data_IF_998852082044
#
_entry.id   IF_998852082044
#
_cell.length_a   1.000
_cell.length_b   1.000
_cell.length_c   1.000
_cell.angle_alpha   90.00
_cell.angle_beta   90.00
_cell.angle_gamma   90.00
#
_symmetry.space_group_name_H-M   'P 1'
#
loop_
_entity.id
_entity.type
_entity.pdbx_description
1 polymer ?
#
# COMPACT_ATOMS: atom_id res chain seq x y z
N UNK A 1 11.12 -12.65 -9.98
CA UNK A 1 10.07 -12.41 -8.58
C UNK A 1 10.67 -11.95 -7.45
N UNK A 2 10.12 -10.86 -7.04
CA UNK A 2 10.82 -10.14 -6.22
C UNK A 2 10.85 -10.94 -4.65
N UNK A 3 11.12 -10.60 -3.68
CA UNK A 3 11.22 -10.98 -1.83
C UNK A 3 9.61 -10.59 -1.86
N UNK A 4 8.95 -11.47 -1.57
CA UNK A 4 7.68 -11.12 -0.11
C UNK A 4 8.23 -11.09 1.28
N UNK A 5 7.68 -9.22 1.33
CA UNK A 5 7.54 -9.23 3.29
C UNK A 5 6.44 -8.84 3.88
N UNK A 6 6.62 -9.62 5.04
CA UNK A 6 5.43 -10.30 5.84
C UNK A 6 5.41 -9.62 7.27
N UNK A 7 4.45 -8.71 8.06
CA UNK A 7 4.83 -8.76 9.50
C UNK A 7 4.25 -7.14 9.55
N UNK A 8 4.60 -6.66 11.05
CA UNK A 8 3.95 -5.53 11.64
C UNK A 8 4.95 -4.49 10.89
N UNK A 9 4.64 -3.38 10.87
CA UNK A 9 5.19 -1.93 10.35
C UNK A 9 6.65 -2.02 11.31
N UNK A 10 7.73 -1.76 10.59
CA UNK A 10 8.97 -1.78 11.29
C UNK A 10 9.69 -2.94 11.50
N UNK A 11 8.99 -4.20 11.68
CA UNK A 11 9.64 -5.73 11.82
C UNK A 11 8.80 -6.24 10.67
N UNK A 12 8.78 -6.20 9.38
CA UNK A 12 8.23 -7.17 8.52
C UNK A 12 9.94 -7.93 8.30
N UNK A 13 9.04 -9.07 8.09
CA UNK A 13 9.83 -10.43 7.60
C UNK A 13 10.38 -10.80 6.20
N UNK A 14 11.53 -10.86 5.33
CA UNK A 14 11.68 -10.96 3.98
C UNK A 14 12.03 -12.57 4.02
N UNK A 15 10.99 -13.19 2.96
CA UNK A 15 10.93 -14.37 2.72
C UNK A 15 11.60 -13.95 1.20
N UNK A 16 12.45 -14.61 0.84
CA UNK A 16 13.51 -14.38 -0.43
C UNK A 16 12.97 -15.73 -1.54
N UNK A 17 12.29 -16.63 -0.92
CA UNK A 17 11.17 -17.79 -1.60
C UNK A 17 10.04 -17.58 -1.58
N UNK A 18 9.94 -17.23 -3.17
CA UNK A 18 8.81 -17.37 -3.96
C UNK A 18 7.73 -18.28 -3.32
N UNK A 19 6.46 -17.76 -2.98
CA UNK A 19 4.89 -18.88 -2.37
C UNK A 19 4.88 -20.15 -3.77
N UNK A 20 4.60 -21.52 -3.53
CA UNK A 20 4.29 -22.39 -4.32
C UNK A 20 2.99 -21.91 -5.16
N UNK A 21 1.92 -21.35 -4.27
CA UNK A 21 0.56 -21.03 -4.26
C UNK A 21 0.98 -19.73 -4.12
N UNK A 22 0.20 -19.10 -4.65
CA UNK A 22 0.24 -17.08 -3.95
C UNK A 22 -1.67 -16.86 -4.81
N UNK A 23 -2.47 -17.17 -4.30
CA UNK A 23 -3.80 -16.92 -4.42
C UNK A 23 -4.26 -15.80 -4.22
N UNK A 24 -4.72 -14.71 -4.85
CA UNK A 24 -5.25 -13.15 -4.58
C UNK A 24 -6.51 -12.92 -4.88
N UNK A 25 -7.52 -13.87 -4.71
CA UNK A 25 -8.99 -14.09 -5.19
C UNK A 25 -9.76 -13.19 -4.53
N UNK A 26 -9.47 -11.89 -5.17
CA UNK A 26 -10.63 -10.72 -4.07
C UNK A 26 -12.16 -11.35 -4.15
N UNK A 27 -12.77 -12.02 -3.23
CA UNK A 27 -14.34 -11.97 -3.20
C UNK A 27 -15.44 -10.60 -3.41
N UNK A 28 -15.52 -10.88 -4.88
CA UNK A 28 -16.15 -9.46 -5.65
C UNK A 28 -17.41 -9.63 -4.49
N UNK A 29 -18.09 -10.61 -3.94
CA UNK A 29 -19.21 -10.62 -3.41
C UNK A 29 -20.38 -10.05 -4.22
N UNK A 30 -20.76 -10.55 -5.44
CA UNK A 30 -21.72 -10.51 -6.39
C UNK A 30 -22.60 -11.18 -6.08
N UNK A 31 -23.42 -10.48 -5.48
CA UNK A 31 -25.17 -11.21 -5.55
C UNK A 31 -25.97 -10.97 -6.58
N UNK A 32 -26.65 -11.88 -7.30
CA UNK A 32 -27.09 -11.61 -8.54
C UNK A 32 -28.84 -12.11 -7.68
N UNK A 33 -29.66 -11.23 -7.96
CA UNK A 33 -30.90 -11.37 -7.66
C UNK A 33 -31.88 -11.54 -9.29
N UNK A 34 -32.36 -12.64 -9.70
CA UNK A 34 -32.98 -12.63 -10.30
C UNK A 34 -34.42 -12.77 -10.06
N UNK A 35 -35.35 -11.46 -10.59
CA UNK A 35 -36.47 -11.35 -10.53
C UNK A 35 -37.27 -12.37 -11.32
N UNK A 36 -38.48 -12.51 -11.10
CA UNK A 36 -38.92 -13.74 -11.92
C UNK A 36 -39.63 -13.30 -12.75
N UNK A 37 -39.12 -11.35 -13.98
CA UNK A 37 -39.98 -10.99 -14.89
C UNK A 37 -38.34 -10.92 -15.71
N UNK A 38 -37.03 -11.75 -15.37
CA UNK A 38 -35.95 -11.50 -16.54
C UNK A 38 -35.28 -10.69 -16.00
N UNK A 39 -35.17 -9.83 -15.06
CA UNK A 39 -34.57 -8.71 -14.58
C UNK A 39 -33.19 -9.53 -13.58
N UNK A 40 -32.05 -9.42 -14.31
CA UNK A 40 -31.04 -9.71 -13.38
C UNK A 40 -30.49 -8.22 -12.79
N UNK A 41 -30.24 -8.08 -11.46
CA UNK A 41 -29.70 -7.34 -10.74
C UNK A 41 -28.70 -7.32 -10.09
N UNK A 42 -27.39 -6.97 -10.13
CA UNK A 42 -26.04 -7.56 -9.46
C UNK A 42 -25.68 -6.40 -9.11
N UNK A 43 -25.71 -6.56 -7.32
CA UNK A 43 -24.80 -5.70 -6.70
C UNK A 43 -23.16 -6.16 -6.19
N UNK A 44 -22.53 -5.18 -6.05
CA UNK A 44 -21.21 -5.58 -5.79
C UNK A 44 -20.54 -4.58 -4.55
N UNK A 45 -19.95 -4.65 -3.52
CA UNK A 45 -19.56 -4.05 -2.80
C UNK A 45 -17.96 -3.07 -3.42
N UNK A 46 -18.28 -1.96 -3.06
CA UNK A 46 -17.38 -1.18 -3.47
C UNK A 46 -15.78 -1.07 -3.31
N UNK A 47 -15.46 -2.06 -2.57
CA UNK A 47 -14.24 -2.67 -2.18
C UNK A 47 -14.38 -3.73 -1.60
N UNK A 48 -14.47 -5.34 -2.52
CA UNK A 48 -14.71 -6.83 -2.02
C UNK A 48 -13.11 -6.43 -1.04
N UNK A 49 -13.46 -7.37 0.19
CA UNK A 49 -12.54 -7.68 1.05
C UNK A 49 -11.28 -8.76 0.57
N UNK A 50 -10.19 -9.05 0.65
CA UNK A 50 -8.92 -9.47 -0.32
C UNK A 50 -8.76 -10.76 1.10
N UNK A 51 -8.94 -11.56 0.02
CA UNK A 51 -8.42 -13.05 0.92
C UNK A 51 -6.92 -12.86 0.26
N UNK A 52 -5.91 -13.67 1.16
CA UNK A 52 -4.48 -13.71 0.62
C UNK A 52 -4.19 -15.45 1.12
N UNK A 53 -3.77 -16.44 -0.03
CA UNK A 53 -3.37 -18.03 0.31
C UNK A 53 -1.90 -18.19 -0.21
N UNK A 54 -1.50 -18.18 0.83
CA UNK A 54 0.17 -18.44 1.02
C UNK A 54 0.80 -20.42 1.52
N UNK A 55 1.26 -20.41 0.15
CA UNK A 55 1.22 -22.00 1.02
C UNK A 55 3.30 -21.87 0.15
N UNK A 56 3.93 -22.43 1.12
CA UNK A 56 5.45 -23.46 0.75
C UNK A 56 5.84 -24.56 0.87
N UNK A 57 6.18 -24.93 0.14
CA UNK A 57 6.55 -26.34 0.28
C UNK A 57 8.45 -26.64 0.06
N UNK A 58 9.07 -27.19 1.21
CA UNK A 58 9.81 -27.01 1.28
C UNK A 58 10.58 -25.76 1.85
N UNK A 59 10.15 -24.88 3.00
CA UNK A 59 10.58 -23.83 3.23
C UNK A 59 11.52 -23.87 4.64
N UNK A 60 12.33 -23.54 5.03
CA UNK A 60 13.35 -23.33 5.25
C UNK A 60 13.38 -22.95 6.58
N UNK A 61 13.85 -23.79 7.71
CA UNK A 61 13.15 -23.62 9.25
C UNK A 61 13.40 -22.04 9.48
N UNK A 62 14.46 -21.02 9.17
CA UNK A 62 14.35 -19.94 9.49
C UNK A 62 13.07 -19.34 9.68
N UNK A 63 12.56 -19.33 7.95
CA UNK A 63 11.17 -17.92 7.49
C UNK A 63 10.16 -19.51 8.24
N UNK A 64 10.04 -20.29 8.55
CA UNK A 64 9.15 -21.28 9.23
C UNK A 64 8.47 -20.85 10.15
N UNK A 65 9.71 -20.66 11.70
CA UNK A 65 9.57 -19.95 12.08
C UNK A 65 9.07 -18.46 12.27
N UNK A 66 9.67 -17.81 11.75
CA UNK A 66 9.42 -16.46 11.82
C UNK A 66 7.91 -16.52 11.06
N UNK A 67 7.29 -16.65 10.77
CA UNK A 67 5.69 -17.07 10.02
C UNK A 67 5.15 -17.61 10.83
N UNK A 68 5.43 -18.66 11.83
CA UNK A 68 4.97 -18.89 12.64
C UNK A 68 4.40 -18.15 13.97
N UNK A 69 6.10 -17.27 14.24
CA UNK A 69 5.52 -16.45 15.20
C UNK A 69 4.62 -15.27 14.72
N UNK A 70 4.64 -15.07 13.86
CA UNK A 70 3.80 -13.97 12.80
C UNK A 70 2.08 -14.66 13.41
N UNK A 71 2.14 -15.88 12.66
CA UNK A 71 1.05 -16.57 13.26
C UNK A 71 0.19 -16.55 13.66
N UNK A 72 1.16 -16.80 14.98
CA UNK A 72 0.49 -17.34 16.58
C UNK A 72 0.75 -15.56 17.70
N UNK A 73 1.46 -14.83 16.91
CA UNK A 73 1.55 -13.61 17.16
C UNK A 73 2.43 -13.73 18.34
N UNK A 74 2.76 -14.09 18.59
CA UNK A 74 4.12 -14.61 19.65
C UNK A 74 4.55 -13.34 20.13
N UNK A 75 5.15 -12.48 19.67
CA UNK A 75 5.96 -11.24 19.48
C UNK A 75 5.06 -9.91 19.70
N UNK A 76 3.67 -10.04 20.65
CA UNK A 76 2.52 -10.02 20.98
C UNK A 76 2.72 -8.07 21.55
N UNK A 77 3.63 -7.34 21.42
CA UNK A 77 3.80 -5.86 21.50
C UNK A 77 3.29 -5.20 20.02
N UNK A 78 2.82 -5.30 18.86
CA UNK A 78 2.83 -5.06 17.99
C UNK A 78 0.84 -5.54 17.35
N UNK A 79 0.23 -4.03 16.61
CA UNK A 79 -0.94 -4.54 16.33
C UNK A 79 -1.45 -6.04 16.15
N UNK A 80 -2.58 -6.52 16.20
CA UNK A 80 -3.27 -7.49 15.40
C UNK A 80 -3.09 -8.25 14.13
N UNK A 81 -2.81 -7.02 13.06
CA UNK A 81 -2.79 -6.89 11.90
C UNK A 81 -1.67 -7.00 11.08
N UNK A 82 -1.19 -7.60 10.02
CA UNK A 82 0.38 -7.24 9.28
C UNK A 82 0.32 -7.23 8.10
N UNK A 83 1.11 -6.59 7.94
CA UNK A 83 1.01 -5.67 6.07
C UNK A 83 1.80 -6.84 4.86
N UNK A 84 1.10 -6.78 4.24
CA UNK A 84 1.95 -8.42 3.11
C UNK A 84 2.44 -7.01 2.05
N UNK A 85 4.08 -6.95 1.71
CA UNK A 85 4.33 -6.49 0.03
C UNK A 85 4.02 -7.28 -0.52
N UNK A 86 3.48 -7.85 -1.13
CA UNK A 86 3.18 -8.76 -2.38
C UNK A 86 4.72 -8.42 -3.57
N UNK A 87 5.62 -9.54 -3.99
CA UNK A 87 6.02 -9.01 -5.01
C UNK A 87 5.99 -8.60 -6.35
N UNK A 88 4.77 -9.23 -6.86
CA UNK A 88 3.61 -8.78 -8.07
C UNK A 88 3.25 -7.51 -8.07
N UNK A 89 2.71 -6.68 -6.43
CA UNK A 89 2.08 -5.50 -6.63
C UNK A 89 2.97 -4.41 -6.73
N UNK A 90 2.26 -3.82 -8.47
CA UNK A 90 3.38 -2.56 -9.20
C UNK A 90 3.18 -1.47 -8.47
N UNK A 91 2.30 -1.02 -7.49
CA UNK A 91 1.79 0.11 -7.12
C UNK A 91 1.07 0.14 -5.64
N UNK A 92 1.67 -0.01 -4.47
CA UNK A 92 1.04 0.29 -3.18
C UNK A 92 0.31 0.97 -2.94
N UNK A 93 -0.64 1.94 -3.75
CA UNK A 93 -1.28 2.84 -3.21
C UNK A 93 -2.71 2.32 -4.13
N UNK A 94 -3.80 2.46 -3.87
CA UNK A 94 -4.93 2.20 -3.69
C UNK A 94 -4.96 2.60 -5.17
N UNK A 95 -6.40 1.73 -5.95
CA UNK A 95 -6.48 1.77 -7.43
C UNK A 95 -7.05 3.56 -7.39
N UNK A 96 -7.95 3.85 -6.37
CA UNK A 96 -8.00 5.72 -6.65
C UNK A 96 -6.85 6.55 -6.49
N UNK A 97 -6.50 6.21 -5.50
CA UNK A 97 -5.35 6.81 -5.27
C UNK A 97 -4.20 7.02 -6.27
N UNK A 98 -4.03 6.38 -6.89
CA UNK A 98 -3.02 6.38 -7.89
C UNK A 98 -3.78 6.81 -8.99
N UNK A 99 -4.87 6.74 -9.38
CA UNK A 99 -5.97 7.85 -10.88
C UNK A 99 -6.17 9.00 -9.97
N UNK A 100 -5.69 9.50 -8.99
CA UNK A 100 -6.39 11.12 -8.29
C UNK A 100 -7.76 10.55 -7.95
N UNK A 101 -8.24 9.82 -7.68
CA UNK A 101 -9.49 9.61 -7.49
C UNK A 101 -9.86 9.34 -5.67
N UNK A 102 -10.98 9.96 -5.30
CA UNK A 102 -12.09 9.60 -4.11
C UNK A 102 -13.12 9.20 -4.58
N UNK A 103 -13.73 9.17 -2.94
CA UNK A 103 -15.32 9.27 -2.43
C UNK A 103 -15.70 10.50 -2.82
N UNK A 104 -16.73 10.80 -3.95
CA UNK A 104 -17.29 12.37 -4.45
C UNK A 104 -18.27 13.13 -3.15
N UNK A 105 -17.91 14.02 -2.42
CA UNK A 105 -17.70 14.88 -1.70
C UNK A 105 -17.98 14.39 -0.09
N UNK A 106 -17.08 13.50 -0.33
CA UNK A 106 -16.74 12.52 1.32
C UNK A 106 -15.23 13.86 1.76
N UNK A 107 -15.96 14.56 2.92
CA UNK A 107 -15.25 15.29 3.83
C UNK A 107 -14.55 14.26 5.09
N UNK A 108 -14.96 13.17 5.17
CA UNK A 108 -13.87 11.79 5.99
C UNK A 108 -13.01 11.33 4.80
N UNK A 109 -12.57 10.16 5.57
CA UNK A 109 -11.19 9.16 5.59
C UNK A 109 -11.53 8.60 3.54
N UNK A 110 -11.96 9.21 3.21
CA UNK A 110 -12.23 8.91 1.87
C UNK A 110 -11.53 9.72 0.69
N UNK A 111 -12.15 10.55 0.31
CA UNK A 111 -11.69 11.81 -0.27
C UNK A 111 -10.60 12.51 -0.29
N UNK A 112 -10.52 13.47 0.90
CA UNK A 112 -9.36 14.35 1.16
C UNK A 112 -8.19 13.94 2.33
N UNK A 113 -8.60 12.66 2.29
CA UNK A 113 -8.05 11.86 3.55
C UNK A 113 -6.72 10.84 2.76
N UNK A 114 -6.89 10.99 1.93
CA UNK A 114 -5.61 10.38 0.83
C UNK A 114 -5.16 11.18 0.83
N UNK A 115 -4.62 12.40 0.92
CA UNK A 115 -3.66 13.70 0.63
C UNK A 115 -3.70 14.11 1.50
N UNK A 116 -2.51 14.97 2.00
CA UNK A 116 -2.63 16.01 2.52
C UNK A 116 -1.20 17.31 2.21
N UNK A 117 -1.53 18.29 2.28
CA UNK A 117 -0.19 19.12 2.16
C UNK A 117 0.96 19.16 3.48
N UNK A 118 1.91 19.40 2.67
CA UNK A 118 2.84 19.47 4.11
C UNK A 118 3.27 21.06 4.39
N UNK A 119 3.03 21.97 3.37
CA UNK A 119 3.14 22.99 3.17
C UNK A 119 2.38 23.80 2.56
N UNK A 120 1.94 25.13 1.79
CA UNK A 120 1.24 26.11 1.33
C UNK A 120 0.56 25.00 0.06
N UNK A 121 -0.20 25.54 -0.24
CA UNK A 121 -1.23 24.69 -1.28
C UNK A 121 -2.51 24.30 -1.25
N UNK A 122 -3.37 23.44 -1.27
CA UNK A 122 -4.65 23.23 -1.23
C UNK A 122 -5.04 21.85 -2.16
N UNK A 123 -5.35 20.45 -1.51
CA UNK A 123 -6.11 19.72 -2.21
C UNK A 123 -7.76 20.03 -2.28
N UNK A 124 -8.41 19.57 -3.86
CA UNK A 124 -10.04 19.87 -3.50
C UNK A 124 -10.52 18.99 -4.81
N UNK A 125 -11.89 18.50 -4.63
CA UNK A 125 -12.28 17.70 -5.82
C UNK A 125 -12.40 18.56 -7.10
N UNK A 126 -12.14 18.47 -8.57
CA UNK A 126 -12.32 18.96 -9.84
C UNK A 126 -13.60 19.48 -9.73
N UNK A 127 -13.76 20.57 -10.05
CA UNK A 127 -15.36 21.49 -10.46
C UNK A 127 -16.00 20.62 -11.77
N UNK A 128 -15.07 20.31 -12.39
CA UNK A 128 -15.09 19.80 -13.85
C UNK A 128 -14.89 18.17 -14.04
N UNK A 129 -14.83 17.77 -13.03
CA UNK A 129 -15.17 16.02 -13.08
C UNK A 129 -14.74 15.76 -11.45
N UNK A 130 -16.25 15.48 -11.50
CA UNK A 130 -16.47 14.55 -10.42
C UNK A 130 -15.82 13.59 -9.60
N UNK A 131 -15.65 14.02 -8.50
CA UNK A 131 -14.72 12.17 -7.94
C UNK A 131 -13.22 12.37 -8.22
N UNK A 132 -12.70 13.06 -9.21
CA UNK A 132 -11.22 13.50 -9.74
C UNK A 132 -10.52 14.56 -8.61
N UNK A 133 -9.50 14.53 -8.07
CA UNK A 133 -8.78 15.32 -7.34
C UNK A 133 -7.61 16.07 -8.22
N UNK A 134 -7.27 17.55 -7.08
CA UNK A 134 -6.28 18.05 -8.19
C UNK A 134 -6.16 18.94 -6.65
N UNK A 135 -4.23 19.39 -7.30
CA UNK A 135 -3.57 20.09 -6.22
C UNK A 135 -3.17 21.20 -6.88
N UNK A 136 -4.05 22.39 -6.24
CA UNK A 136 -3.18 23.89 -6.34
C UNK A 136 -2.12 24.53 -5.52
N UNK A 137 -1.12 24.27 -6.17
CA UNK A 137 0.28 24.89 -5.62
C UNK A 137 -0.15 26.34 -5.61
N UNK A 138 0.28 27.07 -4.61
CA UNK A 138 0.15 28.80 -4.50
C UNK A 138 1.82 29.00 -5.36
N UNK A 139 2.71 28.23 -5.01
CA UNK A 139 4.50 28.52 -4.94
C UNK A 139 5.02 27.86 -5.44
N UNK A 140 6.69 27.63 -5.48
CA UNK A 140 7.57 26.73 -5.79
C UNK A 140 7.62 25.41 -4.15
N UNK A 141 7.34 26.06 -3.15
CA UNK A 141 7.50 25.11 -1.97
C UNK A 141 5.77 24.45 -1.67
N UNK A 142 5.13 24.82 -2.43
CA UNK A 142 4.31 23.93 -2.26
C UNK A 142 4.28 22.23 -2.38
N UNK A 143 3.67 22.01 -1.18
CA UNK A 143 4.09 20.18 -1.36
C UNK A 143 2.89 19.57 -0.55
N UNK A 144 2.72 18.39 -1.64
CA UNK A 144 1.94 17.17 -1.23
C UNK A 144 2.25 15.86 -0.68
N UNK A 145 1.58 15.16 0.38
CA UNK A 145 1.59 14.17 0.70
C UNK A 145 1.21 12.81 0.45
N UNK A 146 1.09 11.75 0.55
CA UNK A 146 0.44 10.71 0.35
C UNK A 146 -0.08 10.08 1.32
N UNK A 147 -1.18 9.23 1.86
CA UNK A 147 -1.66 8.61 2.91
C UNK A 147 -1.69 6.85 2.75
N UNK A 148 -1.00 6.36 3.56
CA UNK A 148 -2.06 4.59 3.27
C UNK A 148 -3.67 4.74 3.73
N UNK A 149 -4.22 4.60 2.37
CA UNK A 149 -6.02 4.21 3.06
C UNK A 149 -5.86 2.83 3.92
N UNK A 150 -6.82 3.08 4.85
CA UNK A 150 -7.18 2.33 5.59
C UNK A 150 -5.95 1.57 6.62
N UNK A 151 -4.98 3.05 6.80
CA UNK A 151 -4.55 3.09 8.16
C UNK A 151 -4.57 4.33 8.89
N UNK A 152 -3.70 4.38 10.00
CA UNK A 152 -3.78 5.86 10.48
C UNK A 152 -3.09 6.91 10.06
N UNK A 153 -2.25 6.29 8.78
CA UNK A 153 -1.25 7.93 7.80
C UNK A 153 -0.61 7.46 7.13
N UNK A 154 0.65 6.64 7.45
CA UNK A 154 1.55 6.44 6.48
C UNK A 154 1.83 5.25 6.05
N UNK A 155 2.64 4.81 4.59
CA UNK A 155 3.00 3.06 4.25
C UNK A 155 3.97 2.69 5.32
N UNK A 156 3.26 1.48 5.54
CA UNK A 156 4.35 0.55 6.47
C UNK A 156 5.07 -0.14 5.57
N UNK A 157 6.61 0.01 6.36
CA UNK A 157 7.77 -0.07 5.60
C UNK A 157 8.36 -1.24 6.61
N UNK A 158 10.00 -1.73 6.27
CA UNK A 158 11.01 -2.94 7.18
C UNK A 158 12.57 -1.82 6.62
N UNK A 159 13.13 -1.87 8.10
CA UNK A 159 14.58 -1.27 7.52
C UNK A 159 15.11 -2.54 6.78
N UNK A 160 15.71 -1.68 5.15
CA UNK A 160 16.85 -2.67 4.01
C UNK A 160 15.55 -2.89 3.14
N UNK A 161 14.23 -2.63 3.51
CA UNK A 161 13.26 -2.65 2.12
C UNK A 161 13.36 -1.56 0.89
N UNK A 162 13.49 -1.79 -0.14
CA UNK A 162 13.53 -0.96 -1.45
C UNK A 162 12.46 -0.50 -1.72
N UNK A 163 12.23 1.22 -1.43
CA UNK A 163 10.76 1.91 -1.93
C UNK A 163 11.32 2.78 -2.76
N UNK A 164 10.40 2.97 -3.80
CA UNK A 164 10.25 3.92 -5.13
C UNK A 164 8.98 4.71 -5.16
N UNK A 165 8.85 6.02 -5.54
CA UNK A 165 8.06 6.88 -5.16
C UNK A 165 8.25 7.69 -6.65
N UNK A 166 7.05 7.70 -7.40
CA UNK A 166 6.54 8.68 -8.69
C UNK A 166 5.41 9.68 -8.45
N UNK A 167 5.84 10.73 -8.54
CA UNK A 167 5.29 11.56 -8.96
C UNK A 167 3.65 11.82 -10.03
N UNK A 168 2.53 12.36 -9.68
CA UNK A 168 1.63 12.47 -10.70
C UNK A 168 1.69 12.77 -11.74
N UNK A 169 1.23 12.18 -13.23
CA UNK A 169 1.96 12.12 -14.63
C UNK A 169 2.10 13.82 -14.96
N UNK A 170 1.28 14.49 -14.51
CA UNK A 170 0.93 16.12 -14.88
C UNK A 170 2.03 16.89 -14.11
N UNK A 171 2.40 16.23 -12.84
CA UNK A 171 3.49 17.33 -12.27
C UNK A 171 4.80 16.62 -12.37
N UNK A 172 4.71 15.38 -13.16
CA UNK A 172 5.86 14.62 -13.57
C UNK A 172 6.31 15.33 -15.15
N UNK A 173 5.61 15.73 -15.79
CA UNK A 173 5.65 16.30 -16.93
C UNK A 173 6.63 17.83 -16.70
N UNK A 174 6.26 18.44 -15.61
CA UNK A 174 7.13 19.87 -15.95
C UNK A 174 8.53 19.77 -15.82
N UNK A 175 9.02 18.75 -15.56
CA UNK A 175 10.67 18.74 -15.49
C UNK A 175 11.47 20.16 -14.00
N UNK A 176 10.48 20.33 -13.65
CA UNK A 176 10.88 21.02 -12.38
C UNK A 176 10.76 20.83 -11.18
N UNK A 177 9.85 19.57 -10.78
CA UNK A 177 9.37 18.98 -9.27
C UNK A 177 10.46 18.10 -8.87
N UNK A 178 10.16 17.86 -7.71
CA UNK A 178 11.03 16.93 -6.51
C UNK A 178 10.10 16.54 -6.11
N UNK A 179 10.51 14.93 -5.45
CA UNK A 179 9.94 14.33 -4.74
C UNK A 179 10.77 13.60 -3.82
N UNK A 180 9.76 13.17 -2.50
CA UNK A 180 10.41 12.68 -1.46
C UNK A 180 9.91 11.30 -1.04
N UNK A 181 10.73 10.65 -0.05
CA UNK A 181 10.26 9.47 0.77
C UNK A 181 10.68 10.06 2.47
N UNK A 182 9.41 10.84 3.12
CA UNK A 182 10.02 10.60 4.25
C UNK A 182 9.49 9.50 5.32
N UNK A 183 10.92 9.26 6.34
CA UNK A 183 10.76 7.87 6.73
C UNK A 183 10.82 8.14 8.15
N UNK A 184 9.84 7.25 8.95
CA UNK A 184 9.20 7.58 10.35
C UNK A 184 9.25 6.19 11.06
N UNK A 185 9.44 6.53 12.38
CA UNK A 185 9.29 5.60 13.36
C UNK A 185 8.15 5.06 13.50
N UNK A 186 8.22 4.18 14.55
CA UNK A 186 6.44 3.94 15.35
C UNK A 186 5.57 4.73 15.37
N UNK A 187 6.19 5.80 16.45
CA UNK A 187 5.49 6.67 16.66
C UNK A 187 4.96 7.73 15.92
N UNK A 188 5.47 8.04 14.65
CA UNK A 188 5.55 8.91 13.39
C UNK A 188 6.56 9.62 13.41
N UNK A 189 7.42 9.77 14.08
CA UNK A 189 8.70 11.09 14.23
C UNK A 189 9.05 10.69 12.94
N UNK A 190 9.73 12.12 12.62
CA UNK A 190 10.68 11.86 11.49
C UNK A 190 12.27 11.38 11.92
N UNK A 191 12.54 10.17 10.65
CA UNK A 191 13.89 10.05 10.66
C UNK A 191 14.51 10.48 9.82
N UNK A 192 14.56 10.52 8.51
CA UNK A 192 15.09 10.83 6.85
C UNK A 192 14.29 11.25 5.98
N UNK A 193 14.55 11.81 5.07
CA UNK A 193 14.02 11.98 3.88
C UNK A 193 15.36 11.36 2.92
N UNK A 194 14.61 10.25 1.62
CA UNK A 194 15.23 10.15 0.27
C UNK A 194 14.53 11.35 -0.24
N UNK A 195 15.30 12.18 -1.17
CA UNK A 195 14.71 13.39 -1.81
C UNK A 195 15.53 13.07 -3.33
N UNK A 196 15.09 13.25 -4.56
CA UNK A 196 15.20 13.87 -5.84
C UNK A 196 14.42 14.84 -6.55
N UNK A 197 15.40 15.71 -7.09
CA UNK A 197 15.11 16.65 -8.51
C UNK A 197 14.47 15.35 -9.60
N UNK A 198 13.06 16.19 -10.23
CA UNK A 198 12.46 15.05 -11.31
C UNK A 198 11.33 14.55 -10.60
N UNK A 199 10.88 13.73 -11.64
CA UNK A 199 9.68 12.58 -11.14
C UNK A 199 9.68 11.54 -10.40
N UNK A 200 10.69 11.00 -9.81
CA UNK A 200 10.87 9.53 -9.32
C UNK A 200 12.06 9.64 -8.38
N UNK A 201 12.26 9.51 -7.24
CA UNK A 201 12.33 8.74 -6.15
C UNK A 201 12.97 7.08 -5.97
N UNK A 202 13.89 6.55 -5.37
CA UNK A 202 13.82 5.58 -4.78
C UNK A 202 15.10 6.02 -3.92
N UNK A 203 14.36 4.90 -2.80
CA UNK A 203 15.59 4.99 -0.91
C UNK A 203 15.01 3.70 -0.21
N UNK A 204 16.17 3.51 0.48
CA UNK A 204 16.64 2.09 1.07
C UNK A 204 15.79 2.35 2.22
N UNK A 205 14.77 1.73 3.05
CA UNK A 205 14.46 2.29 4.28
C UNK A 205 15.49 2.27 5.75
N UNK A 206 15.80 3.29 6.13
CA UNK A 206 16.84 3.08 6.70
C UNK A 206 16.15 2.59 8.57
N UNK A 207 17.24 2.30 9.09
CA UNK A 207 17.70 1.50 10.34
C UNK A 207 16.36 2.24 11.66
N UNK A 208 15.28 1.36 11.83
CA UNK A 208 14.40 2.22 13.24
C UNK A 208 13.54 2.75 12.38
N UNK A 209 13.09 2.76 11.19
CA UNK A 209 11.91 3.43 10.55
C UNK A 209 11.30 2.16 10.10
N UNK A 210 9.78 2.41 10.55
CA UNK A 210 8.28 1.80 10.47
C UNK A 210 7.69 2.23 9.49
N UNK A 211 7.54 3.51 8.83
CA UNK A 211 6.34 4.15 8.36
C UNK A 211 7.42 4.89 7.53
N UNK A 212 6.94 5.19 5.67
CA UNK A 212 7.32 6.29 4.97
C UNK A 212 6.05 6.80 4.23
N UNK A 213 6.18 8.12 3.99
CA UNK A 213 4.93 9.36 3.54
C UNK A 213 5.99 9.85 2.10
N UNK A 214 5.39 9.33 0.87
CA UNK A 214 5.74 9.72 -0.14
C UNK A 214 5.48 11.30 -0.21
N UNK A 215 6.20 12.14 -1.12
CA UNK A 215 6.10 13.44 -1.12
C UNK A 215 6.12 13.69 -2.57
N UNK A 216 5.41 15.09 -2.63
CA UNK A 216 5.71 15.63 -4.23
C UNK A 216 5.84 16.83 -4.51
N UNK A 217 6.76 17.53 -4.89
CA UNK A 217 6.58 19.56 -4.90
C UNK A 217 6.58 19.49 -6.70
N UNK A 218 5.76 20.53 -7.02
CA UNK A 218 5.45 20.46 -8.39
C UNK A 218 6.58 21.33 -8.77
N UNK A 219 7.25 22.55 -7.81
CA UNK A 219 8.60 23.22 -8.28
C UNK A 219 7.92 25.05 -8.96
N UNK A 220 6.54 24.60 -9.04
CA UNK A 220 5.88 25.61 -9.39
C UNK A 220 4.42 26.26 -9.54
N UNK A 221 3.96 27.56 -9.15
CA UNK A 221 2.51 27.94 -9.20
C UNK A 221 1.65 27.32 -9.75
N UNK A 222 0.34 26.79 -9.53
CA UNK A 222 -0.64 26.01 -10.59
C UNK A 222 -1.10 25.01 -10.22
N UNK A 223 -2.52 24.55 -10.93
CA UNK A 223 -3.77 23.22 -10.63
C UNK A 223 -2.85 22.44 -11.10
N UNK A 224 -2.72 21.06 -10.58
CA UNK A 224 -2.33 19.41 -11.06
C UNK A 224 -3.13 18.75 -10.68
N UNK A 225 -3.42 17.77 -11.39
CA UNK A 225 -4.42 16.70 -11.66
C UNK A 225 -3.29 15.69 -10.84
N UNK A 226 -3.61 14.79 -9.44
CA UNK A 226 -3.03 14.09 -9.19
C UNK A 226 -3.32 11.91 -9.42
N UNK A 227 -3.60 12.09 -10.57
CA UNK A 227 -3.99 10.84 -11.65
C UNK A 227 -2.24 10.24 -11.90
N UNK A 228 -1.78 9.22 -11.98
CA UNK A 228 -0.40 8.44 -12.17
C UNK A 228 0.85 8.56 -10.82
N UNK A 229 0.02 8.80 -9.87
CA UNK A 229 1.29 8.39 -9.17
C UNK A 229 1.55 7.11 -8.87
N UNK A 230 2.73 6.74 -8.11
CA UNK A 230 2.71 5.36 -8.05
C UNK A 230 4.13 4.75 -6.98
N UNK A 231 3.66 4.08 -5.83
CA UNK A 231 4.61 3.87 -4.60
C UNK A 231 4.60 2.39 -5.53
N UNK A 232 6.07 2.25 -5.41
CA UNK A 232 6.53 0.57 -5.18
C UNK A 232 7.03 0.25 -4.42
N UNK A 233 7.36 -0.99 -3.86
CA UNK A 233 8.21 -1.91 -2.73
C UNK A 233 9.16 -2.60 -3.66
N UNK A 234 10.38 -2.93 -3.42
CA UNK A 234 11.47 -3.67 -4.05
C UNK A 234 11.46 -3.52 -5.38
N UNK A 235 11.28 -3.06 -6.17
CA UNK A 235 11.20 -2.39 -7.42
C UNK A 235 11.16 -0.71 -7.79
N UNK A 236 11.37 -0.06 -9.13
CA UNK A 236 10.74 0.77 -9.70
C UNK A 236 9.38 1.58 -9.63
N UNK A 237 9.46 2.52 -9.53
CA UNK A 237 7.78 2.84 -9.22
C UNK A 237 7.50 3.78 -11.18
N UNK A 238 7.10 3.12 -11.92
CA UNK A 238 6.85 3.28 -13.33
C UNK A 238 5.37 4.32 -13.14
N UNK A 239 5.02 4.66 -14.52
CA UNK A 239 4.02 5.91 -14.69
C UNK A 239 2.72 5.05 -15.02
N UNK A 240 1.37 5.11 -14.77
CA UNK A 240 0.05 4.46 -15.22
C UNK A 240 0.12 3.17 -14.46
N UNK A 241 0.80 2.83 -13.50
CA UNK A 241 0.42 1.40 -12.68
C UNK A 241 -0.54 1.64 -12.01
N UNK A 242 -1.71 0.93 -12.30
CA UNK A 242 -3.34 0.53 -11.06
C UNK A 242 -2.46 0.11 -9.75
N UNK A 243 -3.44 1.01 -8.76
CA UNK A 243 -3.44 0.99 -7.90
C UNK A 243 -3.39 -0.34 -7.08
N UNK A 244 -2.58 -1.11 -6.59
CA UNK A 244 -2.71 -2.30 -5.66
C UNK A 244 -3.55 -2.06 -4.66
N UNK A 245 -2.61 -1.29 -3.90
CA UNK A 245 -2.88 -0.94 -2.25
C UNK A 245 -2.65 -1.70 -1.04
N UNK A 246 -2.14 -1.83 0.18
CA UNK A 246 -1.63 -1.90 0.86
C UNK A 246 -2.56 -2.15 2.45
N UNK A 247 -3.59 -2.87 2.23
CA UNK A 247 -4.32 -3.19 3.47
C UNK A 247 -3.75 -3.67 4.56
N UNK A 248 -4.36 -3.32 5.74
CA UNK A 248 -4.09 -4.43 6.79
C UNK A 248 -4.56 -5.53 6.69
N UNK A 249 -3.89 -6.75 6.84
CA UNK A 249 -4.33 -8.01 6.68
C UNK A 249 -4.49 -8.77 8.03
N UNK A 250 -5.16 -9.45 8.67
CA UNK A 250 -5.42 -10.57 9.94
C UNK A 250 -5.37 -12.09 9.09
N UNK A 251 -4.09 -13.04 10.04
CA UNK A 251 -4.63 -14.35 9.95
C UNK A 251 -5.37 -14.67 10.63
N UNK A 252 -5.92 -15.84 9.11
CA UNK A 252 -7.18 -16.45 9.68
C UNK A 252 -7.27 -18.20 9.72
N UNK A 253 -6.26 -18.41 9.44
CA UNK A 253 -5.12 -19.69 9.24
C UNK A 253 -4.09 -20.17 8.94
N UNK A 254 -3.60 -20.80 9.11
CA UNK A 254 -1.91 -21.60 9.14
C UNK A 254 -2.07 -22.64 9.34
N UNK A 255 -0.80 -23.64 8.93
CA UNK A 255 -0.44 -24.75 8.80
C UNK A 255 1.35 -24.93 8.62
N UNK A 256 1.30 -26.09 9.71
CA UNK A 256 2.78 -26.09 9.78
C UNK A 256 2.91 -27.50 9.83
N UNK A 257 3.69 -28.15 8.83
CA UNK A 257 4.14 -29.88 8.62
C UNK A 257 5.48 -29.97 8.45
N UNK A 258 6.07 -30.91 8.81
CA UNK A 258 7.05 -31.72 8.24
C UNK A 258 7.30 -31.54 6.81
N UNK A 259 8.18 -31.16 6.08
CA UNK A 259 8.22 -31.24 4.63
C UNK A 259 9.93 -32.56 4.82
N UNK A 260 9.73 -33.06 3.41
CA UNK A 260 10.19 -33.74 2.87
C UNK A 260 11.35 -33.31 1.99
N UNK A 261 12.55 -33.69 1.90
CA UNK A 261 13.57 -33.52 3.00
C UNK A 261 13.39 -32.48 4.21
N UNK A 262 13.98 -33.67 5.68
CA UNK A 262 14.08 -32.49 6.89
C UNK A 262 15.31 -32.00 6.75
N UNK A 263 15.42 -30.73 6.98
CA UNK A 263 14.71 -29.65 8.01
C UNK A 263 13.63 -28.90 7.19
N UNK A 264 13.05 -28.76 6.19
CA UNK A 264 12.59 -28.38 5.44
C UNK A 264 10.67 -28.39 5.95
N UNK A 265 10.32 -27.27 5.92
CA UNK A 265 8.65 -27.25 6.41
C UNK A 265 7.69 -26.92 5.34
N UNK A 266 6.59 -27.68 5.48
CA UNK A 266 5.72 -27.27 4.35
C UNK A 266 4.72 -26.26 5.53
N UNK A 267 4.33 -25.37 4.86
CA UNK A 267 3.81 -24.13 5.35
C UNK A 267 2.31 -23.24 4.75
N UNK A 268 1.46 -23.12 5.32
CA UNK A 268 0.72 -22.12 4.39
C UNK A 268 0.24 -21.42 5.43
N UNK A 269 -0.39 -20.11 4.40
CA UNK A 269 -1.24 -18.96 5.54
C UNK A 269 -2.39 -18.43 5.18
N UNK A 270 -3.19 -18.03 5.58
CA UNK A 270 -4.14 -17.41 5.36
C UNK A 270 -4.84 -16.50 5.95
N UNK A 271 -4.64 -15.20 4.96
CA UNK A 271 -5.10 -13.73 5.49
C UNK A 271 -6.27 -13.44 5.08
N UNK A 272 -7.08 -11.85 5.85
CA UNK A 272 -8.33 -11.36 5.26
C UNK A 272 -7.89 -9.93 5.87
N UNK A 273 -8.11 -8.96 5.02
CA UNK A 273 -8.24 -7.83 4.93
C UNK A 273 -9.63 -7.17 6.32
N UNK A 274 -8.95 -6.58 6.51
CA UNK A 274 -9.46 -5.84 8.04
C UNK A 274 -9.75 -4.60 6.96
N UNK A 275 -11.39 -4.42 7.17
CA UNK A 275 -11.98 -3.36 6.28
C UNK A 275 -12.77 -2.59 7.94
N UNK A 276 -12.63 -2.97 9.03
CA UNK A 276 -12.59 -1.91 9.87
C UNK A 276 -12.56 -2.49 11.26
N UNK A 277 -11.49 -2.26 12.20
CA UNK A 277 -11.14 -2.15 13.45
C UNK A 277 -12.43 -1.55 14.40
N UNK A 278 -14.00 -1.85 13.99
CA UNK A 278 -14.29 -1.44 15.22
C UNK A 278 -15.46 -3.15 15.84
N UNK A 279 -14.82 -3.52 16.54
CA UNK A 279 -15.76 -3.93 17.86
C UNK A 279 -16.56 -3.10 18.28
#
# INVERSE_FOLDING_TARGET
MGNLWIGPPGSMYEIDQAAKSFDRTADLGVSEFKSLGGRVTVTRNLAPVRRIKLSWDLLPPAHARALDRIARRVDSSLAPTVFLVDPAAGNVLTAGQALGRGTTKAVDITGLAQWFTTSTGTVAESATAAGTFTFTAVDTNSALAWRCVGTVGNFPVSPGLQVSFRAPTAIAALGTESVGLDFKRVDGSYISTASASGALVTGTVPAGAAYVTPTCKPGTAGTYSLAGACLTYGGTAADGVPGDGLPPMSVTGYSDAPGRPLPFRNFSLDLVEVSSAAG
#
